data_IF_590290890683
#
_entry.id   IF_590290890683
#
_cell.length_a   1.000
_cell.length_b   1.000
_cell.length_c   1.000
_cell.angle_alpha   90.00
_cell.angle_beta   90.00
_cell.angle_gamma   90.00
#
_symmetry.space_group_name_H-M   'P 1'
#
loop_
_entity.id
_entity.type
_entity.pdbx_description
1 polymer ?
#
# COMPACT_ATOMS: atom_id res chain seq x y z
N UNK A 1 -6.03 8.26 2.92
CA UNK A 1 -5.30 8.28 4.02
C UNK A 1 -5.91 7.23 5.14
N UNK A 2 -6.74 6.40 4.76
CA UNK A 2 -7.41 4.97 5.28
C UNK A 2 -6.30 3.92 5.02
N UNK A 3 -5.80 4.15 3.92
CA UNK A 3 -4.54 3.32 3.07
C UNK A 3 -3.09 3.51 4.04
N UNK A 4 -2.62 4.51 4.69
CA UNK A 4 -0.86 4.98 5.32
C UNK A 4 -1.29 3.78 6.54
N UNK A 5 -2.23 4.17 7.54
CA UNK A 5 -2.17 3.29 8.64
C UNK A 5 -2.30 2.05 8.10
N UNK A 6 -3.10 1.65 7.29
CA UNK A 6 -3.43 0.13 6.95
C UNK A 6 -2.06 -0.34 6.05
N UNK A 7 -1.10 0.68 5.56
CA UNK A 7 0.17 0.43 4.39
C UNK A 7 1.27 0.49 5.32
N UNK A 8 1.13 1.21 5.95
CA UNK A 8 2.16 1.02 7.91
C UNK A 8 2.02 0.00 8.46
N UNK A 9 0.71 -1.04 8.65
CA UNK A 9 0.34 -1.88 9.26
C UNK A 9 0.81 -3.13 8.24
N UNK A 10 0.09 -3.17 7.18
CA UNK A 10 -0.56 -4.04 6.29
C UNK A 10 1.11 -5.02 5.55
N UNK A 11 1.59 -3.83 5.32
CA UNK A 11 3.19 -4.14 4.51
C UNK A 11 4.02 -3.99 5.16
N UNK A 12 3.96 -4.64 6.61
CA UNK A 12 5.15 -4.95 7.58
C UNK A 12 5.62 -6.48 7.69
N UNK A 13 3.91 -7.13 8.16
CA UNK A 13 3.77 -8.70 8.43
C UNK A 13 3.55 -9.47 6.41
N UNK A 14 2.67 -9.05 5.84
CA UNK A 14 2.20 -9.41 5.11
C UNK A 14 3.28 -9.52 3.97
N UNK A 15 4.00 -8.49 3.27
CA UNK A 15 4.94 -8.22 2.84
C UNK A 15 6.12 -9.42 2.40
N UNK A 16 6.74 -9.52 3.66
CA UNK A 16 7.74 -10.65 3.97
C UNK A 16 6.87 -11.75 3.39
N UNK A 17 6.00 -12.18 3.73
CA UNK A 17 4.59 -13.42 3.67
C UNK A 17 4.30 -13.77 2.09
N UNK A 18 4.48 -12.26 1.63
CA UNK A 18 3.89 -12.53 0.13
C UNK A 18 5.10 -12.27 -1.60
N UNK A 19 6.13 -12.91 -1.01
CA UNK A 19 6.78 -13.61 -2.01
C UNK A 19 7.66 -14.42 -2.04
N UNK A 20 7.37 -15.52 -3.20
CA UNK A 20 7.61 -16.42 -4.05
C UNK A 20 7.06 -18.02 -4.10
N UNK A 21 5.92 -17.82 -4.02
CA UNK A 21 4.68 -18.43 -4.86
C UNK A 21 4.21 -17.87 -5.98
N UNK A 22 4.89 -16.70 -6.54
CA UNK A 22 4.59 -16.27 -8.12
C UNK A 22 5.27 -16.93 -9.01
N UNK A 23 5.38 -18.11 -8.80
CA UNK A 23 5.40 -18.73 -10.58
C UNK A 23 4.56 -19.00 -11.45
N UNK A 24 3.50 -18.30 -10.66
CA UNK A 24 2.46 -18.24 -12.11
C UNK A 24 1.68 -16.37 -11.39
N UNK A 25 2.03 -15.63 -12.81
CA UNK A 25 1.58 -14.42 -13.15
C UNK A 25 1.97 -14.21 -14.56
N UNK A 26 2.88 -14.81 -15.32
CA UNK A 26 2.92 -13.83 -16.48
C UNK A 26 3.75 -14.84 -17.68
N UNK A 27 2.88 -14.66 -18.91
CA UNK A 27 3.69 -15.79 -19.86
C UNK A 27 4.97 -15.22 -20.28
N UNK A 28 5.74 -16.53 -20.22
CA UNK A 28 6.74 -16.07 -21.19
C UNK A 28 7.22 -16.19 -22.87
N UNK A 29 7.84 -15.61 -23.37
CA UNK A 29 8.05 -15.38 -24.30
C UNK A 29 9.01 -16.56 -24.70
N UNK A 30 9.42 -16.75 -26.14
CA UNK A 30 10.70 -17.73 -25.75
C UNK A 30 12.55 -17.28 -25.80
N UNK A 31 12.21 -15.93 -25.55
CA UNK A 31 13.31 -14.68 -24.99
C UNK A 31 13.32 -14.49 -23.67
N UNK A 32 12.17 -14.30 -22.72
CA UNK A 32 12.05 -14.77 -21.79
C UNK A 32 12.08 -16.34 -20.92
N UNK A 33 11.62 -17.15 -21.75
CA UNK A 33 12.02 -18.34 -21.21
C UNK A 33 13.70 -18.83 -21.48
N UNK A 34 14.63 -18.08 -22.59
CA UNK A 34 15.88 -18.42 -22.64
C UNK A 34 16.64 -17.22 -21.87
N UNK A 35 15.53 -16.23 -20.83
CA UNK A 35 16.35 -15.58 -19.96
C UNK A 35 16.43 -16.28 -18.43
N UNK A 36 15.21 -17.06 -18.24
CA UNK A 36 14.79 -17.85 -17.26
C UNK A 36 15.87 -18.65 -17.30
N UNK A 37 15.78 -19.72 -18.67
CA UNK A 37 16.88 -21.35 -18.69
C UNK A 37 17.22 -20.76 -19.78
N UNK A 38 19.01 -20.55 -20.04
CA UNK A 38 19.68 -20.04 -20.51
C UNK A 38 20.12 -21.48 -21.12
N UNK A 39 20.25 -22.60 -20.53
CA UNK A 39 19.87 -24.15 -21.07
C UNK A 39 19.17 -24.56 -21.89
N UNK A 40 18.23 -23.88 -22.33
CA UNK A 40 17.42 -24.04 -23.30
C UNK A 40 17.72 -23.98 -24.78
N UNK A 41 18.04 -25.17 -25.03
CA UNK A 41 18.29 -25.78 -26.92
C UNK A 41 17.60 -24.97 -27.48
N UNK A 42 18.07 -24.86 -28.87
CA UNK A 42 17.55 -24.54 -29.86
C UNK A 42 16.74 -25.62 -30.87
N UNK A 43 15.00 -25.16 -31.30
CA UNK A 43 14.40 -26.37 -31.89
C UNK A 43 14.02 -27.18 -30.90
N UNK A 44 13.43 -27.13 -29.14
CA UNK A 44 13.26 -27.32 -28.49
C UNK A 44 11.59 -28.34 -29.04
N UNK A 45 11.18 -29.32 -28.06
CA UNK A 45 9.86 -30.13 -28.24
C UNK A 45 9.41 -29.31 -26.39
N UNK A 46 7.91 -29.76 -26.55
CA UNK A 46 7.55 -30.06 -25.25
C UNK A 46 8.54 -30.95 -24.01
N UNK A 47 8.88 -32.03 -24.53
CA UNK A 47 9.45 -32.76 -24.03
C UNK A 47 10.69 -32.55 -23.38
N UNK A 48 11.15 -31.61 -23.66
CA UNK A 48 12.76 -30.89 -23.82
C UNK A 48 12.82 -29.45 -22.98
N UNK A 49 11.35 -28.88 -23.40
CA UNK A 49 10.74 -27.63 -22.78
C UNK A 49 11.03 -28.12 -21.23
N UNK A 50 9.97 -29.47 -20.99
CA UNK A 50 9.65 -29.54 -19.32
C UNK A 50 11.07 -29.88 -18.86
N UNK A 51 11.93 -30.75 -19.35
CA UNK A 51 13.06 -31.15 -18.42
C UNK A 51 14.16 -30.24 -18.27
N UNK A 52 13.84 -28.83 -19.04
CA UNK A 52 15.07 -27.59 -18.93
C UNK A 52 14.31 -26.66 -17.60
N UNK A 53 12.95 -26.76 -17.45
CA UNK A 53 12.65 -26.18 -16.60
C UNK A 53 11.95 -26.65 -15.21
N UNK A 54 12.48 -28.08 -15.64
CA UNK A 54 12.60 -28.46 -14.34
C UNK A 54 13.81 -28.93 -13.64
N UNK A 55 14.84 -29.29 -14.13
CA UNK A 55 16.06 -28.65 -14.09
C UNK A 55 16.50 -27.49 -13.26
N UNK A 56 15.98 -26.23 -13.78
CA UNK A 56 16.47 -25.11 -13.31
C UNK A 56 15.22 -24.70 -12.32
N UNK A 57 13.96 -25.23 -12.51
CA UNK A 57 13.14 -24.72 -11.21
C UNK A 57 13.84 -25.47 -9.88
N UNK A 58 14.44 -26.65 -10.09
CA UNK A 58 15.19 -27.37 -8.98
C UNK A 58 16.31 -26.72 -8.46
N UNK A 59 17.36 -25.83 -9.58
CA UNK A 59 18.71 -25.39 -9.37
C UNK A 59 18.16 -23.66 -7.77
N UNK A 60 17.42 -23.23 -8.37
CA UNK A 60 16.48 -22.49 -8.06
C UNK A 60 16.22 -22.67 -6.85
N UNK A 61 15.56 -23.43 -6.46
CA UNK A 61 15.18 -24.12 -5.25
C UNK A 61 16.66 -23.94 -4.28
N UNK A 62 17.71 -24.46 -4.53
CA UNK A 62 18.97 -24.49 -4.27
C UNK A 62 19.34 -23.64 -3.92
N UNK A 63 19.59 -22.45 -4.92
CA UNK A 63 19.88 -21.52 -4.86
C UNK A 63 19.24 -20.57 -4.05
N UNK A 64 18.65 -20.35 -4.13
CA UNK A 64 17.41 -18.90 -3.19
C UNK A 64 17.29 -19.48 -1.75
N UNK A 65 17.42 -20.70 -1.19
CA UNK A 65 17.05 -21.35 0.23
C UNK A 65 18.17 -22.02 0.42
N UNK A 66 19.48 -22.14 -0.67
CA UNK A 66 20.36 -22.62 -0.20
C UNK A 66 20.70 -24.33 0.44
N UNK A 67 19.83 -24.75 -0.04
CA UNK A 67 19.61 -26.13 -0.44
C UNK A 67 20.66 -26.75 -1.12
N UNK A 68 20.95 -27.90 -0.77
CA UNK A 68 21.54 -29.08 -1.34
C UNK A 68 20.86 -30.24 -2.35
N UNK A 69 21.68 -30.91 -3.43
CA UNK A 69 20.70 -31.60 -4.02
C UNK A 69 19.69 -32.32 -3.81
N UNK A 70 18.66 -33.13 -4.42
CA UNK A 70 17.81 -34.07 -3.45
C UNK A 70 17.39 -33.47 -2.28
N UNK A 71 17.12 -32.21 -2.12
CA UNK A 71 16.43 -32.15 -0.80
C UNK A 71 14.70 -32.89 -0.39
N UNK A 72 14.52 -32.53 0.81
CA UNK A 72 13.16 -33.36 1.49
C UNK A 72 12.00 -31.43 1.62
N UNK A 73 11.09 -32.46 1.39
CA UNK A 73 10.42 -31.29 1.74
C UNK A 73 10.35 -30.50 3.02
N UNK A 74 10.83 -31.39 3.94
CA UNK A 74 10.90 -30.59 5.84
C UNK A 74 12.37 -30.00 5.22
N UNK A 75 13.26 -30.31 4.86
CA UNK A 75 14.43 -29.24 4.55
C UNK A 75 14.15 -27.88 4.27
N UNK A 76 12.96 -28.32 2.55
CA UNK A 76 12.68 -26.71 2.10
C UNK A 76 11.67 -25.99 2.92
N UNK A 77 10.64 -26.68 4.00
CA UNK A 77 9.85 -25.80 4.71
C UNK A 77 10.93 -25.04 5.84
N UNK A 78 11.87 -25.87 6.06
CA UNK A 78 12.89 -25.27 7.72
C UNK A 78 13.73 -24.25 7.07
N UNK A 79 14.00 -24.56 5.89
CA UNK A 79 15.16 -23.86 5.13
C UNK A 79 14.17 -21.89 5.15
N UNK A 80 12.87 -22.37 4.47
CA UNK A 80 12.16 -21.42 3.70
C UNK A 80 11.80 -20.50 5.56
N UNK A 81 11.59 -21.37 6.47
CA UNK A 81 11.50 -20.39 7.94
C UNK A 81 12.39 -19.83 8.36
N UNK A 82 13.43 -20.40 8.20
CA UNK A 82 14.77 -19.73 8.69
C UNK A 82 15.10 -18.48 7.95
N UNK A 83 14.94 -18.13 6.68
CA UNK A 83 14.94 -17.33 5.73
C UNK A 83 13.99 -16.35 6.62
N UNK A 84 12.57 -16.60 6.60
CA UNK A 84 11.57 -15.46 7.04
C UNK A 84 12.10 -15.00 8.18
N UNK A 85 12.66 -15.89 9.15
CA UNK A 85 13.21 -15.26 10.48
C UNK A 85 13.80 -14.55 10.72
N UNK A 86 15.06 -14.57 9.59
CA UNK A 86 16.15 -13.87 9.33
C UNK A 86 15.33 -12.48 8.45
N UNK A 87 14.45 -12.71 7.68
CA UNK A 87 13.96 -11.61 7.41
C UNK A 87 13.15 -10.29 8.76
N UNK A 88 12.51 -11.10 9.26
CA UNK A 88 12.34 -10.83 10.89
C UNK A 88 13.26 -10.31 11.74
N UNK A 89 14.20 -11.22 11.68
CA UNK A 89 15.18 -10.53 12.80
C UNK A 89 16.25 -8.73 12.38
N UNK A 90 16.08 -8.77 10.89
CA UNK A 90 16.85 -7.88 10.02
C UNK A 90 15.71 -6.91 9.89
N UNK A 91 14.59 -6.71 9.79
CA UNK A 91 13.54 -5.72 9.94
C UNK A 91 13.51 -5.57 11.07
N UNK A 92 13.41 -6.11 12.41
CA UNK A 92 13.10 -5.59 13.73
C UNK A 92 14.33 -4.93 14.61
N UNK A 93 15.58 -5.75 13.82
CA UNK A 93 16.73 -5.60 14.66
C UNK A 93 16.95 -6.43 16.25
N UNK A 94 16.62 -7.74 16.06
CA UNK A 94 16.42 -8.50 17.00
C UNK A 94 17.31 -9.87 16.80
N UNK A 95 17.84 -9.89 17.83
CA UNK A 95 19.09 -10.92 18.12
C UNK A 95 18.33 -12.38 18.13
N UNK A 96 19.23 -13.51 18.02
CA UNK A 96 18.46 -15.20 17.99
C UNK A 96 17.99 -15.29 19.00
N UNK A 97 17.20 -16.06 19.56
CA UNK A 97 16.16 -16.27 20.68
C UNK A 97 15.27 -15.55 21.05
N UNK A 98 15.04 -14.39 20.45
CA UNK A 98 13.36 -13.55 20.84
C UNK A 98 12.45 -14.23 21.40
N UNK A 99 12.04 -13.55 22.10
CA UNK A 99 10.33 -14.07 22.32
C UNK A 99 9.22 -13.03 22.18
N UNK A 100 7.72 -13.71 21.72
CA UNK A 100 7.08 -12.82 21.56
C UNK A 100 7.13 -11.37 21.98
N UNK A 101 7.37 -11.22 23.34
CA UNK A 101 6.97 -9.93 23.62
C UNK A 101 7.94 -8.92 23.13
N UNK A 102 9.44 -9.15 23.03
CA UNK A 102 10.32 -8.35 22.19
C UNK A 102 9.77 -8.80 20.79
N UNK A 103 9.66 -9.43 19.86
CA UNK A 103 9.21 -9.15 18.84
C UNK A 103 7.78 -7.88 18.79
N UNK A 104 7.02 -7.81 19.64
CA UNK A 104 5.60 -7.06 19.71
C UNK A 104 6.26 -5.80 20.48
N UNK A 105 7.58 -5.58 21.10
CA UNK A 105 7.93 -4.23 21.56
C UNK A 105 8.70 -3.48 20.49
N UNK A 106 9.45 -4.63 19.63
CA UNK A 106 10.52 -4.26 18.53
C UNK A 106 9.56 -3.42 17.14
N UNK A 107 7.85 -4.26 17.35
CA UNK A 107 7.30 -3.69 16.27
C UNK A 107 6.78 -2.29 16.71
N UNK A 108 5.95 -2.36 18.04
CA UNK A 108 5.49 -0.86 18.21
C UNK A 108 6.72 0.34 18.27
N UNK A 109 7.89 0.04 18.34
CA UNK A 109 9.12 0.85 18.75
C UNK A 109 9.34 1.50 17.20
N UNK A 110 9.14 0.17 15.91
CA UNK A 110 8.94 0.74 14.64
C UNK A 110 8.18 1.85 13.85
N UNK A 111 6.77 1.35 14.43
CA UNK A 111 5.56 1.98 14.34
C UNK A 111 5.54 3.26 14.49
N UNK A 112 5.84 3.57 16.36
CA UNK A 112 6.13 4.94 16.58
C UNK A 112 7.25 5.53 16.01
N UNK A 113 8.31 5.18 15.93
CA UNK A 113 9.39 5.82 14.82
C UNK A 113 9.25 6.38 13.58
N UNK A 114 8.38 5.53 13.34
CA UNK A 114 7.52 6.05 11.61
C UNK A 114 6.42 6.81 11.28
N UNK A 115 5.71 6.80 12.81
CA UNK A 115 5.19 8.09 13.02
C UNK A 115 5.27 9.15 13.62
N UNK A 116 6.41 9.27 14.55
CA UNK A 116 7.04 10.32 14.49
C UNK A 116 8.00 11.35 13.48
N UNK A 117 8.62 10.10 12.80
CA UNK A 117 9.21 10.94 11.59
C UNK A 117 8.26 11.59 10.52
N UNK A 118 7.22 10.29 10.29
CA UNK A 118 5.58 11.11 9.35
C UNK A 118 5.16 12.69 9.63
N UNK A 119 5.05 12.53 10.98
CA UNK A 119 4.71 13.55 11.39
C UNK A 119 5.24 15.29 11.87
N UNK A 120 6.73 14.68 11.68
CA UNK A 120 7.83 15.85 12.41
C UNK A 120 7.25 15.98 13.96
N UNK A 121 7.47 14.93 14.89
CA UNK A 121 6.62 14.70 16.36
C UNK A 121 8.50 14.46 16.65
N UNK A 122 8.35 14.99 18.43
CA UNK A 122 9.52 15.24 19.01
C UNK A 122 9.13 13.34 19.84
N UNK A 123 9.79 12.59 20.47
CA UNK A 123 9.74 11.12 21.16
C UNK A 123 8.53 11.43 22.38
N UNK A 124 8.14 12.41 22.97
CA UNK A 124 7.69 12.72 24.06
C UNK A 124 6.44 13.91 23.95
N UNK A 125 5.68 13.63 22.62
CA UNK A 125 4.90 14.68 21.98
C UNK A 125 3.43 14.74 23.19
N UNK A 126 3.09 15.66 23.10
CA UNK A 126 1.72 16.49 23.32
C UNK A 126 0.52 16.16 22.21
N UNK A 127 -0.67 15.36 22.34
CA UNK A 127 -1.59 16.21 21.61
C UNK A 127 -1.46 17.55 21.04
N UNK A 128 -1.11 18.44 21.16
CA UNK A 128 -1.09 19.98 20.75
C UNK A 128 -0.20 19.82 20.06
N UNK A 129 0.85 19.46 20.11
CA UNK A 129 2.18 19.23 19.06
C UNK A 129 1.53 18.62 17.55
N UNK A 130 0.79 17.53 17.86
CA UNK A 130 0.51 16.52 17.10
C UNK A 130 -0.83 17.08 15.98
N UNK A 131 -1.33 17.69 16.84
CA UNK A 131 -2.16 19.11 16.04
C UNK A 131 -1.99 20.29 15.52
N UNK A 132 -0.59 20.40 16.11
CA UNK A 132 -0.43 21.78 15.64
C UNK A 132 0.41 21.25 13.74
N UNK A 133 1.26 20.26 14.51
CA UNK A 133 2.15 19.90 13.08
C UNK A 133 1.23 19.56 12.08
N UNK A 134 0.02 18.49 12.53
CA UNK A 134 -0.99 18.02 11.05
C UNK A 134 -1.77 19.26 10.66
N UNK A 135 -2.02 19.93 11.61
CA UNK A 135 -2.73 21.24 11.23
C UNK A 135 -2.39 22.21 10.67
N UNK A 136 -0.91 22.36 10.18
CA UNK A 136 -0.26 22.81 9.59
C UNK A 136 -0.36 22.31 8.33
N UNK A 137 -0.17 21.38 8.12
CA UNK A 137 0.14 20.61 6.77
C UNK A 137 -1.30 20.61 6.22
N UNK A 138 -2.07 20.13 6.97
CA UNK A 138 -3.66 20.18 6.38
C UNK A 138 -3.66 21.66 6.03
N UNK A 139 -4.03 22.57 6.80
CA UNK A 139 -4.47 24.15 6.43
C UNK A 139 -3.01 24.42 5.49
N UNK A 140 -1.84 24.03 5.14
CA UNK A 140 -1.07 24.44 3.78
C UNK A 140 -1.60 24.02 2.69
N UNK A 141 -1.92 22.51 3.20
CA UNK A 141 -2.42 21.48 1.81
C UNK A 141 -3.16 22.20 0.69
N UNK A 142 -4.10 22.33 1.98
CA UNK A 142 -5.34 23.44 1.67
C UNK A 142 -5.94 24.46 0.82
N UNK A 143 -4.57 25.35 1.43
CA UNK A 143 -3.89 26.73 1.11
C UNK A 143 -3.74 26.48 -0.18
N UNK A 144 -3.38 25.74 -1.15
CA UNK A 144 -2.78 25.84 -2.52
C UNK A 144 -1.25 25.62 -2.26
N UNK A 145 -0.59 24.82 -3.63
CA UNK A 145 0.59 24.55 -3.99
C UNK A 145 1.94 25.67 -3.80
N UNK A 146 2.27 25.20 -3.04
CA UNK A 146 3.57 26.20 -3.12
C UNK A 146 3.75 27.13 -1.57
N UNK A 147 2.12 27.20 -1.07
CA UNK A 147 2.24 27.95 0.51
C UNK A 147 3.60 26.92 1.42
N UNK A 148 3.96 28.48 2.67
CA UNK A 148 4.78 27.67 3.39
C UNK A 148 3.72 28.06 4.74
N UNK A 149 2.63 28.99 4.68
CA UNK A 149 2.50 29.03 6.00
C UNK A 149 0.29 29.16 5.87
N UNK A 150 0.05 29.23 7.26
CA UNK A 150 -1.48 29.07 6.63
C UNK A 150 -1.93 30.43 6.99
N UNK A 151 -3.33 30.13 5.92
CA UNK A 151 -3.27 31.50 5.86
C UNK A 151 -5.18 32.35 6.59
N UNK A 152 -5.09 33.50 7.04
CA UNK A 152 -6.15 33.65 7.40
C UNK A 152 -7.33 33.84 6.54
N UNK A 153 -8.18 33.67 6.53
CA UNK A 153 -9.75 33.49 5.85
C UNK A 153 -9.70 34.69 5.00
N UNK A 154 -9.46 36.04 4.94
CA UNK A 154 -9.50 37.08 3.85
C UNK A 154 -8.25 36.23 2.90
N UNK A 155 -7.67 36.02 3.11
CA UNK A 155 -6.16 35.27 2.30
C UNK A 155 -6.72 34.32 1.85
N UNK A 156 -7.03 33.40 2.06
CA UNK A 156 -7.74 31.94 2.21
C UNK A 156 -8.61 32.39 0.82
N UNK A 157 -9.82 32.99 1.07
CA UNK A 157 -10.69 33.46 0.40
C UNK A 157 -10.15 34.08 -1.25
N UNK A 158 -8.94 34.64 -1.20
CA UNK A 158 -8.42 35.28 -2.18
C UNK A 158 -7.92 34.05 -3.20
N UNK A 159 -7.02 33.33 -2.34
CA UNK A 159 -6.14 32.41 -3.34
C UNK A 159 -7.03 31.68 -3.44
N UNK A 160 -7.99 30.79 -2.69
CA UNK A 160 -9.05 30.06 -3.42
C UNK A 160 -9.79 30.62 -5.01
N UNK A 161 -10.17 31.78 -4.89
CA UNK A 161 -10.92 32.14 -5.50
C UNK A 161 -9.38 32.41 -7.25
N UNK A 162 -8.56 32.80 -6.95
CA UNK A 162 -7.30 32.68 -7.98
C UNK A 162 -7.49 31.33 -8.09
N UNK A 163 -6.80 30.06 -7.66
CA UNK A 163 -6.74 29.26 -8.21
C UNK A 163 -7.67 28.02 -8.63
N UNK A 164 -9.05 28.44 -8.07
CA UNK A 164 -10.24 27.88 -9.29
C UNK A 164 -10.43 28.60 -10.46
N UNK A 165 -10.10 30.08 -10.80
CA UNK A 165 -10.43 30.42 -11.56
C UNK A 165 -9.22 30.06 -12.30
N UNK A 166 -8.05 29.87 -12.20
CA UNK A 166 -6.69 29.43 -13.24
C UNK A 166 -7.42 27.98 -13.52
N UNK A 167 -7.80 27.26 -12.70
CA UNK A 167 -8.34 26.15 -12.93
C UNK A 167 -9.45 25.64 -14.21
N UNK A 168 -10.16 26.81 -13.89
CA UNK A 168 -11.52 26.94 -15.20
C UNK A 168 -10.82 27.30 -16.72
N UNK A 169 -9.81 28.23 -16.36
CA UNK A 169 -9.18 28.68 -17.70
C UNK A 169 -8.70 27.79 -18.20
N UNK A 170 -8.15 26.83 -17.23
CA UNK A 170 -6.77 25.19 -17.62
C UNK A 170 -7.27 24.13 -18.41
N UNK A 171 -8.45 23.54 -17.85
CA UNK A 171 -9.29 22.48 -17.75
C UNK A 171 -10.77 22.94 -18.67
N UNK A 172 -11.11 23.96 -18.90
CA UNK A 172 -12.07 24.29 -20.09
C UNK A 172 -12.33 25.39 -20.63
N UNK A 173 -10.86 25.66 -20.67
CA UNK A 173 -10.25 26.54 -22.12
C UNK A 173 -11.09 28.12 -22.11
N UNK A 174 -11.58 28.74 -20.98
CA UNK A 174 -12.06 29.84 -20.61
C UNK A 174 -11.51 30.59 -21.00
N UNK A 175 -11.84 32.26 -21.25
CA UNK A 175 -11.12 33.38 -21.56
C UNK A 175 -10.38 33.63 -20.42
N UNK A 176 -9.67 34.53 -20.69
CA UNK A 176 -8.60 35.41 -19.20
C UNK A 176 -10.15 36.06 -18.60
N UNK A 177 -11.48 36.53 -18.64
CA UNK A 177 -12.26 37.40 -18.21
C UNK A 177 -13.51 36.68 -18.33
N UNK A 178 -14.16 35.61 -18.33
CA UNK A 178 -14.70 34.67 -18.66
C UNK A 178 -15.70 35.35 -17.47
N UNK A 179 -17.39 34.86 -17.95
CA UNK A 179 -18.64 35.43 -17.81
C UNK A 179 -19.58 33.83 -17.64
N UNK A 180 -20.44 34.23 -16.98
CA UNK A 180 -21.66 33.13 -16.90
C UNK A 180 -22.13 32.67 -18.27
N UNK A 181 -22.03 33.25 -19.05
CA UNK A 181 -22.94 33.04 -20.61
C UNK A 181 -21.59 32.21 -21.59
N UNK A 182 -20.26 32.26 -21.20
CA UNK A 182 -19.75 31.55 -21.81
C UNK A 182 -19.22 30.81 -21.06
N UNK A 183 -19.24 30.52 -19.36
CA UNK A 183 -19.34 29.33 -19.18
C UNK A 183 -20.51 28.43 -19.22
N UNK A 184 -21.59 28.59 -19.25
CA UNK A 184 -22.61 27.78 -19.63
C UNK A 184 -22.70 27.51 -21.01
N UNK A 185 -21.72 28.12 -22.04
CA UNK A 185 -21.46 27.32 -23.25
C UNK A 185 -20.36 26.24 -23.38
N UNK A 186 -19.51 26.68 -22.39
CA UNK A 186 -18.62 25.48 -22.53
C UNK A 186 -18.97 24.18 -21.89
N UNK A 187 -19.80 24.60 -20.45
CA UNK A 187 -19.87 22.85 -19.87
C UNK A 187 -21.33 22.51 -19.82
N UNK A 188 -22.28 23.48 -20.76
CA UNK A 188 -23.69 23.47 -20.74
C UNK A 188 -24.49 23.99 -19.73
N UNK A 189 -25.46 24.08 -20.14
CA UNK A 189 -26.90 24.76 -19.62
C UNK A 189 -26.77 24.06 -17.43
N UNK A 190 -27.28 22.95 -18.04
CA UNK A 190 -27.63 22.37 -16.66
C UNK A 190 -26.58 22.47 -15.47
N UNK A 191 -25.20 21.95 -15.47
CA UNK A 191 -23.96 21.85 -15.13
C UNK A 191 -23.32 23.81 -14.95
N UNK A 192 -24.10 24.73 -15.51
CA UNK A 192 -23.72 26.02 -15.38
C UNK A 192 -24.57 26.39 -14.47
N UNK A 193 -26.01 26.32 -14.45
CA UNK A 193 -27.34 26.49 -13.13
C UNK A 193 -26.56 25.79 -11.79
N UNK A 194 -25.93 25.06 -12.18
CA UNK A 194 -25.90 23.99 -10.61
C UNK A 194 -24.83 25.03 -10.18
N UNK A 195 -23.72 25.41 -10.70
CA UNK A 195 -22.10 26.01 -10.66
C UNK A 195 -22.88 27.21 -9.73
N UNK A 196 -23.72 27.57 -10.41
CA UNK A 196 -24.47 29.37 -10.35
C UNK A 196 -25.08 29.00 -8.95
N UNK A 197 -25.88 27.84 -8.67
CA UNK A 197 -26.94 28.18 -7.41
C UNK A 197 -25.81 27.16 -5.98
N UNK A 198 -24.50 27.06 -6.33
CA UNK A 198 -23.78 26.74 -5.74
C UNK A 198 -23.11 27.70 -4.99
N UNK A 199 -22.49 28.66 -6.13
CA UNK A 199 -21.77 29.47 -6.16
C UNK A 199 -22.75 30.85 -5.59
N UNK A 200 -23.63 30.94 -5.87
CA UNK A 200 -24.31 32.34 -6.17
C UNK A 200 -23.97 33.24 -7.27
N UNK A 201 -23.46 32.50 -8.26
CA UNK A 201 -22.78 33.41 -9.48
C UNK A 201 -24.37 33.71 -10.21
N UNK A 202 -24.47 34.85 -10.99
CA UNK A 202 -25.69 35.75 -11.33
C UNK A 202 -25.58 36.19 -13.00
N UNK A 203 -26.65 35.96 -13.67
CA UNK A 203 -26.00 36.72 -15.05
C UNK A 203 -25.91 38.16 -14.80
N UNK A 204 -24.95 38.77 -15.49
CA UNK A 204 -24.35 39.99 -15.95
C UNK A 204 -23.34 40.51 -15.07
N UNK A 205 -22.90 39.34 -13.72
CA UNK A 205 -21.87 39.50 -13.00
C UNK A 205 -20.33 39.97 -13.89
N UNK A 206 -19.19 40.50 -13.32
CA UNK A 206 -18.38 40.84 -14.43
C UNK A 206 -17.21 39.56 -13.67
N UNK A 207 -16.20 39.43 -14.70
CA UNK A 207 -15.31 38.11 -14.03
C UNK A 207 -14.78 38.50 -12.81
N UNK A 208 -14.24 39.67 -12.28
CA UNK A 208 -13.69 40.11 -10.97
C UNK A 208 -14.97 39.54 -9.73
N UNK A 209 -16.44 40.06 -9.76
CA UNK A 209 -17.53 39.65 -9.24
C UNK A 209 -17.51 37.85 -9.19
N UNK A 210 -17.23 37.31 -9.94
CA UNK A 210 -17.58 35.96 -10.47
C UNK A 210 -16.35 35.27 -9.15
N UNK A 211 -14.88 35.71 -9.43
CA UNK A 211 -14.04 34.78 -9.04
C UNK A 211 -13.85 35.18 -7.19
N UNK A 212 -14.64 36.92 -7.27
CA UNK A 212 -14.66 37.24 -5.55
C UNK A 212 -15.88 35.92 -4.90
N UNK A 213 -17.17 35.85 -5.46
CA UNK A 213 -18.41 34.93 -4.63
C UNK A 213 -17.57 33.23 -5.22
N UNK A 214 -16.71 32.59 -5.51
CA UNK A 214 -16.12 31.54 -5.70
C UNK A 214 -15.26 31.42 -4.52
N UNK A 215 -14.42 32.71 -3.97
CA UNK A 215 -13.71 32.85 -2.84
C UNK A 215 -14.50 32.31 -1.87
N UNK A 216 -15.41 33.04 -2.07
CA UNK A 216 -16.28 33.19 -0.84
C UNK A 216 -17.23 32.19 -0.33
N UNK A 217 -17.57 31.64 -1.31
CA UNK A 217 -18.24 30.12 -1.46
C UNK A 217 -17.01 29.02 -0.77
N UNK A 218 -16.00 29.08 -1.19
CA UNK A 218 -14.90 28.23 -0.76
C UNK A 218 -14.40 28.27 1.09
N UNK A 219 -14.32 29.61 0.75
CA UNK A 219 -14.06 30.21 2.43
C UNK A 219 -15.23 29.44 3.29
N UNK A 220 -16.63 29.70 3.50
CA UNK A 220 -17.55 28.98 3.72
C UNK A 220 -18.03 27.76 3.66
N UNK A 221 -16.85 26.75 2.72
CA UNK A 221 -17.15 25.56 2.41
C UNK A 221 -16.03 25.38 3.84
N UNK A 222 -14.94 26.03 3.35
CA UNK A 222 -14.06 25.35 4.95
C UNK A 222 -14.50 25.23 6.17
N UNK A 223 -15.04 26.73 6.27
CA UNK A 223 -15.02 26.68 7.57
C UNK A 223 -16.34 26.12 8.17
N UNK A 224 -17.39 25.99 7.16
CA UNK A 224 -18.59 24.89 7.77
C UNK A 224 -17.38 22.75 7.25
N UNK A 225 -16.75 22.73 6.75
CA UNK A 225 -16.05 21.14 6.85
C UNK A 225 -15.55 21.14 8.19
N UNK A 226 -14.29 22.22 8.76
CA UNK A 226 -13.75 22.34 9.90
C UNK A 226 -14.72 23.30 11.40
N UNK A 227 -16.10 23.16 10.86
CA UNK A 227 -17.02 23.66 12.08
C UNK A 227 -16.26 24.80 13.10
N UNK A 228 -15.74 25.57 12.36
CA UNK A 228 -15.01 27.03 12.35
C UNK A 228 -15.88 28.57 12.06
N UNK A 229 -15.46 29.62 12.46
CA UNK A 229 -16.01 30.68 12.13
C UNK A 229 -15.77 31.10 10.64
N UNK A 230 -16.60 31.82 9.83
CA UNK A 230 -16.56 31.87 8.47
C UNK A 230 -15.33 33.54 8.67
N UNK A 231 -15.05 34.01 9.50
CA UNK A 231 -13.57 35.00 9.84
C UNK A 231 -12.52 34.15 10.79
N UNK A 232 -12.45 32.91 10.02
CA UNK A 232 -11.57 32.13 11.06
C UNK A 232 -10.17 32.82 11.01
N UNK A 233 -8.85 33.11 11.74
CA UNK A 233 -7.89 33.29 12.03
C UNK A 233 -7.38 31.16 11.56
N UNK A 234 -5.63 32.53 11.28
CA UNK A 234 -4.92 30.72 10.33
C UNK A 234 -4.46 29.60 11.48
N UNK A 235 -4.58 30.59 12.68
CA UNK A 235 -4.30 29.11 14.14
C UNK A 235 -5.67 28.66 14.27
N UNK A 236 -6.86 29.24 14.06
CA UNK A 236 -8.08 27.66 14.54
C UNK A 236 -8.29 26.96 13.05
N UNK A 237 -7.82 27.53 11.46
CA UNK A 237 -7.53 26.48 10.96
C UNK A 237 -6.54 25.42 10.79
N UNK A 238 -5.59 25.89 11.64
CA UNK A 238 -4.76 24.82 12.06
C UNK A 238 -5.09 23.56 12.97
N UNK A 239 -5.72 24.45 14.42
CA UNK A 239 -6.53 23.37 14.98
C UNK A 239 -7.10 22.66 14.75
N UNK A 240 -8.51 23.10 14.18
CA UNK A 240 -9.27 22.47 13.17
C UNK A 240 -8.93 21.39 12.27
N UNK A 241 -8.20 21.32 11.45
CA UNK A 241 -7.37 20.17 10.56
C UNK A 241 -6.40 19.48 11.61
N UNK A 242 -5.73 19.78 12.41
CA UNK A 242 -5.32 18.87 13.17
C UNK A 242 -6.42 18.50 13.69
N UNK A 243 -7.22 18.87 14.36
CA UNK A 243 -8.52 17.86 15.60
C UNK A 243 -8.86 16.57 14.24
N UNK A 244 -9.28 17.23 13.01
CA UNK A 244 -9.60 16.13 11.88
C UNK A 244 -8.35 14.68 12.07
N UNK A 245 -7.41 14.71 12.10
CA UNK A 245 -6.12 13.97 11.97
C UNK A 245 -6.13 13.30 13.17
N UNK A 246 -6.37 13.70 14.30
CA UNK A 246 -6.50 13.15 16.31
C UNK A 246 -8.05 12.22 15.79
N UNK A 247 -8.60 13.00 14.96
CA UNK A 247 -10.49 11.90 15.44
C UNK A 247 -10.17 11.05 14.14
N UNK A 248 -9.44 11.42 13.09
CA UNK A 248 -8.98 10.00 12.28
C UNK A 248 -8.38 8.72 12.82
N UNK A 249 -7.04 9.24 13.57
CA UNK A 249 -6.40 8.57 14.41
C UNK A 249 -7.44 7.68 15.30
N UNK A 250 -8.28 7.96 16.00
CA UNK A 250 -9.17 7.57 16.92
C UNK A 250 -9.97 6.84 16.12
N UNK A 251 -10.43 7.20 15.37
CA UNK A 251 -11.54 6.00 14.47
C UNK A 251 -10.73 4.96 13.97
N UNK A 252 -9.45 5.30 13.34
CA UNK A 252 -8.49 4.15 13.14
C UNK A 252 -8.33 2.82 14.02
N UNK A 253 -8.42 2.99 15.20
CA UNK A 253 -8.17 2.23 16.82
C UNK A 253 -9.64 2.02 17.36
N UNK A 254 -10.42 2.01 16.70
CA UNK A 254 -12.08 2.28 17.17
C UNK A 254 -12.12 2.87 19.15
N UNK A 255 -10.84 3.61 19.12
CA UNK A 255 -10.72 4.01 20.12
C UNK A 255 -11.82 5.03 20.91
N UNK A 256 -12.29 5.74 22.27
CA UNK A 256 -13.28 6.73 22.51
C UNK A 256 -12.97 8.14 22.25
N UNK A 257 -13.89 8.92 22.07
CA UNK A 257 -13.21 10.36 21.59
C UNK A 257 -13.03 11.21 22.56
N UNK A 258 -12.82 10.93 23.95
CA UNK A 258 -12.20 11.52 25.08
C UNK A 258 -11.35 10.81 25.57
N UNK A 259 -10.29 11.73 25.94
CA UNK A 259 -8.74 11.90 26.74
C UNK A 259 -7.71 12.13 26.04
N UNK A 260 -6.31 12.51 26.25
CA UNK A 260 -5.38 12.66 26.04
C UNK A 260 -4.29 11.62 24.89
N UNK A 261 -4.70 11.98 23.40
CA UNK A 261 -3.72 11.28 22.43
C UNK A 261 -2.33 12.12 22.80
N UNK A 262 -1.61 11.12 23.76
CA UNK A 262 0.34 11.43 23.85
C UNK A 262 0.94 10.36 23.33
N UNK A 263 2.46 10.52 23.52
CA UNK A 263 2.77 8.80 23.12
C UNK A 263 2.99 7.26 23.87
N UNK A 264 2.34 7.49 25.09
CA UNK A 264 2.01 6.70 25.89
C UNK A 264 0.06 6.17 25.18
N UNK A 265 -0.29 6.81 24.78
CA UNK A 265 -1.42 6.55 24.23
C UNK A 265 -1.54 5.79 23.03
N UNK A 266 -0.31 5.98 22.17
CA UNK A 266 -0.45 5.29 20.95
C UNK A 266 0.59 4.01 20.62
N UNK A 267 1.47 4.20 21.88
CA UNK A 267 2.04 2.95 21.86
C UNK A 267 0.79 2.06 22.50
N UNK A 268 0.44 2.17 23.30
CA UNK A 268 -1.11 1.80 24.02
C UNK A 268 -1.64 0.46 22.96
N UNK A 269 -2.20 1.14 21.75
CA UNK A 269 -2.92 0.97 20.86
C UNK A 269 -2.22 0.76 19.63
N UNK A 270 -1.05 0.98 19.42
CA UNK A 270 -0.12 0.15 18.75
C UNK A 270 0.30 -1.35 19.36
N UNK A 271 0.55 -1.66 20.46
CA UNK A 271 0.63 -2.72 20.86
C UNK A 271 -0.71 -3.85 21.13
N UNK A 272 -1.74 -3.55 20.97
CA UNK A 272 -3.14 -4.22 20.42
C UNK A 272 -3.05 -4.44 19.26
N UNK A 273 -2.87 -3.55 18.42
CA UNK A 273 -2.88 -3.51 17.17
C UNK A 273 -2.27 -4.53 16.43
N UNK A 274 -0.94 -5.02 16.89
CA UNK A 274 0.35 -5.43 16.91
C UNK A 274 0.50 -7.11 17.49
N UNK A 275 -0.80 -7.24 18.84
CA UNK A 275 -1.33 -8.27 19.31
C UNK A 275 -2.32 -8.95 18.29
N UNK A 276 -3.35 -8.44 17.62
CA UNK A 276 -4.46 -8.69 17.19
C UNK A 276 -4.09 -9.10 15.43
N UNK A 277 -2.31 -8.25 14.92
CA UNK A 277 -2.51 -8.93 13.72
C UNK A 277 -1.54 -10.16 14.16
N UNK A 278 -0.69 -10.26 15.22
CA UNK A 278 0.01 -11.34 15.09
C UNK A 278 -0.55 -12.49 15.48
N UNK A 279 -2.18 -12.69 16.15
CA UNK A 279 -2.82 -13.74 16.83
C UNK A 279 -3.46 -14.06 14.95
N UNK A 280 -3.77 -13.06 13.94
CA UNK A 280 -4.12 -13.54 12.70
C UNK A 280 -3.08 -14.13 11.88
N UNK A 281 -2.29 -13.54 12.01
CA UNK A 281 -0.85 -14.08 10.74
C UNK A 281 -0.68 -15.14 11.29
N UNK A 282 -0.09 -15.65 12.59
CA UNK A 282 0.01 -16.73 13.65
C UNK A 282 -1.17 -17.29 14.25
N UNK A 283 -1.79 -18.05 13.63
CA UNK A 283 -3.25 -18.42 14.26
C UNK A 283 -2.63 -19.89 14.69
N UNK A 284 -2.80 -20.35 16.16
CA UNK A 284 -2.28 -21.54 17.14
C UNK A 284 -1.22 -21.08 18.09
N UNK A 285 -0.56 -20.03 17.69
CA UNK A 285 0.82 -19.90 18.16
C UNK A 285 -0.03 -18.97 19.35
N UNK A 286 -0.59 -19.16 20.59
CA UNK A 286 -1.52 -18.07 21.58
C UNK A 286 -0.45 -18.19 22.93
N UNK A 287 -0.27 -17.06 23.46
CA UNK A 287 0.45 -16.82 24.66
C UNK A 287 2.10 -16.36 24.24
N UNK A 288 2.80 -16.71 25.01
CA UNK A 288 3.91 -16.09 24.81
C UNK A 288 4.80 -17.50 24.34
N UNK A 289 5.10 -17.08 22.76
CA UNK A 289 6.34 -18.50 21.90
C UNK A 289 7.64 -17.66 22.24
N UNK A 290 8.44 -18.45 21.70
CA UNK A 290 9.42 -18.73 21.28
C UNK A 290 10.55 -18.72 20.04
N UNK A 291 11.26 -18.17 19.42
CA UNK A 291 11.70 -17.82 18.10
C UNK A 291 11.07 -19.13 17.15
N UNK A 292 12.03 -20.47 18.15
CA UNK A 292 11.68 -21.85 17.71
C UNK A 292 10.51 -22.31 17.17
N UNK A 293 9.38 -21.68 18.31
CA UNK A 293 7.86 -22.19 18.00
C UNK A 293 7.17 -21.22 16.75
N UNK A 294 7.77 -20.21 16.86
CA UNK A 294 7.45 -19.44 15.00
C UNK A 294 8.17 -20.13 13.58
N UNK A 295 9.66 -20.77 14.24
CA UNK A 295 10.10 -21.13 13.07
C UNK A 295 9.51 -22.23 12.59
N UNK A 296 8.71 -23.25 13.93
CA UNK A 296 7.85 -24.33 13.26
C UNK A 296 7.26 -24.48 13.01
N UNK A 297 6.36 -23.30 13.29
CA UNK A 297 4.71 -22.43 12.56
C UNK A 297 4.92 -21.69 10.90
N UNK A 298 6.32 -21.28 10.81
CA UNK A 298 6.93 -20.53 9.62
C UNK A 298 6.74 -22.31 8.64
N UNK A 299 7.51 -23.24 8.73
CA UNK A 299 7.76 -24.11 8.20
C UNK A 299 6.25 -25.35 8.19
N UNK A 300 5.64 -25.15 9.07
CA UNK A 300 3.96 -26.30 8.93
C UNK A 300 3.69 -24.90 7.79
N UNK A 301 3.58 -23.81 7.89
CA UNK A 301 2.86 -23.07 6.59
C UNK A 301 3.73 -23.59 5.12
N UNK A 302 4.75 -23.19 4.65
CA UNK A 302 5.57 -23.13 3.87
C UNK A 302 4.99 -24.70 3.72
N UNK A 303 5.38 -26.20 4.00
CA UNK A 303 4.79 -26.62 3.64
C UNK A 303 3.19 -27.30 3.30
N UNK A 304 2.37 -26.58 3.90
CA UNK A 304 0.56 -26.29 3.58
C UNK A 304 0.82 -25.69 2.58
N UNK A 305 1.41 -24.36 1.91
CA UNK A 305 1.85 -23.83 0.66
C UNK A 305 2.32 -24.68 -0.76
N UNK A 306 3.38 -25.39 -0.14
CA UNK A 306 3.61 -26.53 -0.85
C UNK A 306 2.51 -27.72 -1.49
N UNK A 307 1.89 -27.83 -0.32
CA UNK A 307 1.20 -29.26 -1.01
C UNK A 307 0.11 -28.83 -1.54
N UNK A 308 -0.73 -27.19 -0.80
CA UNK A 308 -1.39 -26.59 -1.94
C UNK A 308 -1.50 -26.24 -3.13
N UNK A 309 -0.05 -25.85 -3.45
CA UNK A 309 0.10 -25.16 -4.41
C UNK A 309 0.35 -26.05 -5.83
N UNK A 310 0.89 -27.59 -5.31
CA UNK A 310 1.37 -28.65 -6.26
C UNK A 310 0.80 -30.20 -5.93
N UNK A 311 -0.11 -30.24 -5.25
CA UNK A 311 -1.54 -31.55 -4.85
C UNK A 311 -0.42 -32.47 -4.52
N UNK A 312 0.41 -32.19 -3.72
CA UNK A 312 1.44 -33.53 -2.77
C UNK A 312 0.35 -33.73 -0.74
N UNK A 313 0.03 -35.20 -1.20
CA UNK A 313 -0.56 -35.79 -0.34
C UNK A 313 0.15 -36.55 0.63
N UNK A 314 1.59 -36.71 0.20
CA UNK A 314 2.62 -37.48 1.34
C UNK A 314 3.77 -36.68 1.29
N UNK A 315 4.89 -37.56 1.26
CA UNK A 315 6.26 -36.75 1.24
C UNK A 315 6.90 -36.55 -0.36
N UNK A 316 7.28 -35.79 -0.49
CA UNK A 316 7.79 -34.89 -1.77
C UNK A 316 9.28 -34.64 -1.34
N UNK A 317 10.13 -34.80 -2.58
CA UNK A 317 11.55 -34.60 -2.74
C UNK A 317 11.69 -33.27 -3.58
N UNK A 318 12.43 -32.65 -4.13
CA UNK A 318 13.41 -31.79 -4.50
C UNK A 318 12.54 -32.15 -6.31
N UNK A 319 12.81 -33.90 -6.67
CA UNK A 319 12.07 -34.27 -7.97
C UNK A 319 10.73 -34.01 -8.39
N UNK A 320 9.97 -34.51 -7.29
CA UNK A 320 8.18 -34.19 -7.28
C UNK A 320 7.95 -32.37 -7.52
N UNK A 321 8.78 -31.76 -6.79
CA UNK A 321 8.63 -29.87 -7.00
C UNK A 321 8.82 -29.32 -8.47
N UNK A 322 10.15 -29.89 -8.48
CA UNK A 322 10.42 -29.30 -9.91
C UNK A 322 9.39 -29.62 -11.32
N UNK A 323 8.82 -31.42 -10.65
CA UNK A 323 8.01 -31.91 -11.98
C UNK A 323 7.09 -31.17 -12.17
N UNK A 324 6.48 -31.03 -10.77
CA UNK A 324 4.90 -30.58 -10.75
C UNK A 324 4.81 -28.77 -11.27
N UNK A 325 5.99 -27.97 -10.88
CA UNK A 325 6.47 -26.61 -11.36
C UNK A 325 6.36 -27.26 -12.75
N UNK A 326 7.34 -27.33 -13.68
CA UNK A 326 7.08 -27.67 -14.91
C UNK A 326 6.05 -27.95 -15.58
N UNK A 327 5.27 -29.14 -14.60
CA UNK A 327 3.95 -29.41 -15.59
C UNK A 327 2.99 -27.93 -15.65
N UNK A 328 2.99 -27.76 -14.45
CA UNK A 328 2.25 -26.04 -14.65
C UNK A 328 2.33 -25.14 -15.57
N UNK A 329 3.38 -24.88 -15.58
CA UNK A 329 4.29 -23.76 -16.73
C UNK A 329 3.86 -24.23 -18.12
N UNK A 330 4.39 -25.80 -18.44
CA UNK A 330 3.48 -26.14 -19.30
C UNK A 330 2.25 -26.07 -20.12
N UNK A 331 1.42 -26.76 -18.88
CA UNK A 331 0.14 -26.13 -18.97
C UNK A 331 -0.64 -25.21 -19.54
N UNK A 332 0.15 -24.30 -18.66
CA UNK A 332 -0.17 -22.60 -18.78
C UNK A 332 0.37 -22.44 -19.88
N UNK A 333 1.31 -22.35 -20.87
CA UNK A 333 1.88 -22.06 -21.93
C UNK A 333 1.00 -22.53 -23.20
N UNK A 334 0.42 -24.02 -22.80
CA UNK A 334 -0.32 -24.73 -24.34
C UNK A 334 -1.95 -23.94 -24.10
N UNK A 335 -2.50 -23.94 -22.90
CA UNK A 335 -3.55 -22.52 -22.48
C UNK A 335 -3.58 -21.99 -23.33
N UNK A 336 -2.62 -20.99 -23.17
CA UNK A 336 -2.56 -19.64 -23.48
C UNK A 336 -2.60 -19.26 -25.01
N UNK A 337 -1.44 -20.33 -25.85
CA UNK A 337 -1.48 -20.22 -26.83
C UNK A 337 -1.66 -21.14 -27.93
N UNK A 338 -3.29 -21.64 -27.39
CA UNK A 338 -4.09 -22.50 -28.14
C UNK A 338 -2.87 -23.94 -28.81
N UNK A 339 -1.89 -24.50 -27.97
CA UNK A 339 -0.83 -25.24 -28.28
C UNK A 339 -1.75 -27.24 -28.50
N UNK A 340 -0.90 -27.67 -29.63
CA UNK A 340 -1.69 -29.04 -29.07
C UNK A 340 -0.71 -29.43 -27.66
N UNK A 341 -1.27 -30.86 -27.64
CA UNK A 341 -0.68 -30.88 -26.50
C UNK A 341 0.85 -31.60 -26.38
N UNK A 342 1.35 -31.98 -27.67
CA UNK A 342 2.73 -31.97 -28.11
C UNK A 342 2.97 -30.91 -29.29
N UNK A 343 3.82 -30.08 -28.46
CA UNK A 343 4.44 -28.88 -29.39
C UNK A 343 5.89 -28.85 -29.60
N UNK A 344 6.39 -27.85 -30.85
CA UNK A 344 7.76 -27.67 -31.08
C UNK A 344 7.95 -26.23 -30.94
N UNK A 345 9.25 -25.58 -31.15
CA UNK A 345 9.51 -24.42 -30.51
C UNK A 345 8.79 -23.64 -32.14
N UNK A 346 9.02 -24.31 -33.50
CA UNK A 346 8.21 -23.17 -34.13
C UNK A 346 6.95 -23.17 -34.28
N UNK A 347 6.10 -24.07 -33.69
CA UNK A 347 4.58 -23.84 -33.41
C UNK A 347 4.34 -22.97 -32.07
N UNK A 348 5.31 -23.06 -31.24
CA UNK A 348 5.02 -22.08 -29.73
C UNK A 348 5.70 -20.53 -30.18
N UNK A 349 6.70 -20.31 -31.17
CA UNK A 349 7.13 -19.03 -32.00
C UNK A 349 5.69 -18.32 -32.94
N UNK A 350 5.33 -19.61 -33.78
CA UNK A 350 4.06 -19.01 -34.68
C UNK A 350 2.50 -18.57 -33.78
N UNK A 351 2.51 -19.03 -32.75
CA UNK A 351 1.67 -19.05 -31.68
C UNK A 351 1.60 -17.48 -30.94
N UNK A 352 2.84 -17.29 -30.35
CA UNK A 352 3.42 -15.67 -29.41
C UNK A 352 2.80 -14.54 -31.08
#
# INVERSE_FOLDING_TARGET
MKRLIKTLLAGIIFSLLGAHADAANAPHTIAELRQDYPELPAGFDDKSLYEVVRAATALKFERDFNLHAGWSGDEYAQAYARQQLRLVRLYFDMDTGFTRDQLIESSVAKMMGRFLTNHHLPKDFSQAELIYSEGLKGAVSEGYKGQKEPLPAKEFEKQAAQAIDEDYKTNWHLSDHWDLEELRTTVGPERAATLSRLHNIRAGMTHAEIVEQLGKSEKARYAKRFHISADFTADEAVQAAGWEEVDFLRSGFDAPTEGEFNADWLITHFRAEVLANMQRSYPGLEGNFTENQLCDHLAKQADAVMRWNYGFEGHYEEYDVATAAAQSLVAEIRIKYKLPLHFTEEQLNAAM
#
